data_IF_978966776579
#
_entry.id   IF_978966776579
#
_cell.length_a   1.000
_cell.length_b   1.000
_cell.length_c   1.000
_cell.angle_alpha   90.00
_cell.angle_beta   90.00
_cell.angle_gamma   90.00
#
_symmetry.space_group_name_H-M   'P 1'
#
loop_
_entity.id
_entity.type
_entity.pdbx_description
1 polymer ?
#
# COMPACT_ATOMS: atom_id res chain seq x y z
N UNK A 1 29.74 -58.14 -19.26
CA UNK A 1 29.42 -57.59 -20.58
C UNK A 1 27.80 -57.21 -20.31
N UNK A 2 27.65 -55.85 -20.46
CA UNK A 2 26.53 -55.21 -20.17
C UNK A 2 25.26 -55.58 -19.45
N UNK A 3 24.82 -55.22 -18.13
CA UNK A 3 23.68 -55.64 -17.88
C UNK A 3 22.97 -54.43 -17.23
N UNK A 4 22.36 -53.40 -17.97
CA UNK A 4 21.85 -52.21 -17.46
C UNK A 4 21.12 -51.54 -18.22
N UNK A 5 19.77 -52.05 -19.10
CA UNK A 5 18.52 -51.67 -18.99
C UNK A 5 17.55 -51.32 -17.93
N UNK A 6 17.68 -50.43 -17.36
CA UNK A 6 16.58 -50.24 -16.24
C UNK A 6 15.85 -48.45 -17.01
N UNK A 7 15.70 -48.41 -17.88
CA UNK A 7 15.24 -47.29 -18.03
C UNK A 7 13.49 -47.64 -18.86
N UNK A 8 12.47 -47.88 -18.07
CA UNK A 8 11.31 -47.96 -18.55
C UNK A 8 10.41 -47.52 -17.28
N UNK A 9 9.91 -46.46 -17.54
CA UNK A 9 8.44 -46.05 -17.91
C UNK A 9 7.87 -45.14 -16.15
N UNK A 10 8.03 -43.79 -16.25
CA UNK A 10 7.29 -43.11 -15.53
C UNK A 10 6.25 -42.50 -16.37
N UNK A 11 5.21 -42.96 -16.80
CA UNK A 11 4.05 -42.41 -17.20
C UNK A 11 3.22 -41.07 -16.48
N UNK A 12 2.76 -40.24 -17.33
CA UNK A 12 1.61 -39.30 -17.56
C UNK A 12 1.36 -39.08 -15.85
N UNK A 13 1.34 -37.55 -15.57
CA UNK A 13 0.23 -37.31 -14.81
C UNK A 13 -0.08 -35.56 -15.62
N UNK A 14 -0.73 -36.31 -16.49
CA UNK A 14 -1.84 -35.26 -16.98
C UNK A 14 -2.86 -34.77 -16.20
N UNK A 15 -2.74 -33.74 -15.27
CA UNK A 15 -3.17 -32.91 -14.58
C UNK A 15 -3.96 -32.25 -15.20
N UNK A 16 -5.69 -32.05 -14.96
CA UNK A 16 -6.41 -31.44 -16.11
C UNK A 16 -6.94 -30.18 -15.14
N UNK A 17 -6.46 -28.65 -15.04
CA UNK A 17 -6.54 -27.71 -15.07
C UNK A 17 -7.94 -27.42 -15.36
N UNK A 18 -8.91 -26.87 -14.33
CA UNK A 18 -10.32 -26.50 -14.98
C UNK A 18 -10.33 -25.17 -15.06
N UNK A 19 -10.45 -24.66 -15.92
CA UNK A 19 -10.41 -23.59 -16.94
C UNK A 19 -11.79 -22.33 -16.24
N UNK A 20 -11.59 -21.83 -14.80
CA UNK A 20 -12.29 -20.81 -14.06
C UNK A 20 -13.01 -19.91 -15.02
N UNK A 21 -13.96 -19.87 -16.24
CA UNK A 21 -14.43 -18.68 -16.42
C UNK A 21 -14.32 -17.20 -15.75
N UNK A 22 -13.84 -16.62 -16.23
CA UNK A 22 -13.52 -14.93 -15.70
C UNK A 22 -14.78 -14.13 -16.18
N UNK A 23 -16.00 -14.24 -15.16
CA UNK A 23 -16.93 -12.81 -15.28
C UNK A 23 -16.17 -11.52 -15.71
N UNK A 24 -16.55 -11.10 -16.69
CA UNK A 24 -15.96 -9.52 -16.82
C UNK A 24 -17.27 -8.73 -16.24
N UNK A 25 -16.97 -8.20 -15.10
CA UNK A 25 -17.85 -7.05 -15.04
C UNK A 25 -17.82 -5.73 -16.14
N UNK A 26 -19.43 -5.62 -16.25
CA UNK A 26 -20.06 -4.61 -17.08
C UNK A 26 -19.51 -2.93 -16.64
N UNK A 27 -18.85 -2.38 -17.49
CA UNK A 27 -18.04 -0.81 -17.50
C UNK A 27 -18.96 0.17 -17.25
N UNK A 28 -18.93 0.23 -16.04
CA UNK A 28 -19.93 1.60 -15.71
C UNK A 28 -19.36 2.76 -16.14
N UNK A 29 -20.23 3.75 -16.95
CA UNK A 29 -19.35 4.79 -17.32
C UNK A 29 -18.66 5.85 -16.48
N UNK A 30 -17.64 5.93 -15.94
CA UNK A 30 -17.24 7.20 -15.64
C UNK A 30 -17.36 8.35 -16.08
N UNK A 31 -18.12 9.27 -15.41
CA UNK A 31 -18.65 10.61 -15.74
C UNK A 31 -17.72 11.38 -14.93
N UNK A 32 -17.19 12.53 -15.93
CA UNK A 32 -16.13 13.42 -15.39
C UNK A 32 -16.44 14.29 -14.76
N UNK A 33 -16.60 14.67 -13.68
CA UNK A 33 -17.19 16.06 -12.86
C UNK A 33 -15.78 16.43 -12.82
N UNK A 34 -15.59 17.32 -14.24
CA UNK A 34 -14.62 18.66 -14.04
C UNK A 34 -15.18 19.87 -14.36
N UNK A 35 -14.33 20.48 -13.93
CA UNK A 35 -15.26 22.83 -13.87
C UNK A 35 -15.53 23.12 -12.36
N UNK A 36 -15.01 23.99 -11.79
CA UNK A 36 -14.05 24.86 -11.69
C UNK A 36 -13.87 25.49 -9.93
N UNK A 37 -12.87 26.19 -9.83
CA UNK A 37 -12.48 26.33 -8.53
C UNK A 37 -13.14 28.05 -7.93
N UNK A 38 -14.11 27.78 -6.96
CA UNK A 38 -14.27 29.51 -6.15
C UNK A 38 -13.28 30.07 -6.19
N UNK A 39 -12.87 30.89 -6.69
CA UNK A 39 -11.75 32.02 -6.55
C UNK A 39 -12.79 33.10 -5.95
N UNK A 40 -13.16 33.33 -5.29
CA UNK A 40 -13.60 34.58 -4.40
C UNK A 40 -12.87 35.14 -3.33
N UNK A 41 -12.25 36.15 -3.57
CA UNK A 41 -11.37 36.63 -2.99
C UNK A 41 -11.49 38.00 -1.72
N UNK A 42 -11.57 37.82 -0.75
CA UNK A 42 -11.03 39.47 -0.05
C UNK A 42 -12.34 40.59 0.07
N UNK A 43 -13.29 40.55 0.88
CA UNK A 43 -13.01 41.57 1.92
C UNK A 43 -13.32 41.46 3.48
N UNK A 44 -12.55 41.65 4.84
CA UNK A 44 -12.71 41.90 5.75
C UNK A 44 -13.39 42.92 6.39
N UNK A 45 -14.73 43.30 6.82
CA UNK A 45 -15.28 43.90 7.22
C UNK A 45 -15.57 44.50 7.97
N UNK A 46 -14.91 44.40 9.63
CA UNK A 46 -14.79 44.47 10.96
C UNK A 46 -15.79 45.74 11.38
N UNK A 47 -17.20 45.09 11.42
CA UNK A 47 -17.90 46.12 12.26
C UNK A 47 -18.31 45.61 13.44
N UNK A 48 -17.94 46.24 14.64
CA UNK A 48 -18.36 45.61 16.34
C UNK A 48 -19.30 46.96 16.00
N UNK A 49 -20.65 46.04 16.84
CA UNK A 49 -21.92 46.41 17.41
C UNK A 49 -22.49 45.76 18.75
N UNK A 50 -22.09 46.54 19.62
CA UNK A 50 -22.32 45.72 20.78
C UNK A 50 -24.09 45.60 20.85
N UNK A 51 -24.47 44.70 22.07
CA UNK A 51 -25.63 43.48 22.65
C UNK A 51 -27.01 44.51 23.02
N UNK A 52 -27.46 44.21 22.33
CA UNK A 52 -29.10 44.46 22.86
C UNK A 52 -29.66 43.32 23.49
N UNK A 53 -30.49 43.48 24.55
CA UNK A 53 -30.82 43.11 25.90
C UNK A 53 -32.06 42.01 25.87
N UNK A 54 -31.92 41.12 26.88
CA UNK A 54 -32.88 39.82 26.88
C UNK A 54 -34.50 40.58 27.29
N UNK A 55 -35.70 39.95 26.46
CA UNK A 55 -36.97 40.44 26.89
C UNK A 55 -37.73 39.14 26.35
N UNK A 56 -38.65 37.90 27.12
CA UNK A 56 -40.17 37.58 26.87
C UNK A 56 -39.97 36.42 25.72
N UNK A 57 -40.38 35.62 26.65
CA UNK A 57 -41.13 34.60 27.30
C UNK A 57 -42.58 34.66 26.40
N UNK A 58 -43.00 34.10 25.10
CA UNK A 58 -44.95 33.40 24.67
C UNK A 58 -44.62 32.09 24.82
N UNK A 59 -45.25 31.02 25.03
CA UNK A 59 -45.69 29.96 24.51
C UNK A 59 -46.81 30.09 23.99
N UNK A 60 -47.07 28.84 22.98
CA UNK A 60 -48.13 28.63 22.19
C UNK A 60 -47.76 28.26 20.97
N UNK A 61 -48.17 26.96 20.13
CA UNK A 61 -49.36 25.86 20.15
C UNK A 61 -49.29 25.21 19.54
N UNK A 62 -49.31 23.61 19.73
CA UNK A 62 -49.70 22.75 19.04
C UNK A 62 -50.51 23.01 17.71
N UNK A 63 -49.31 22.40 16.26
CA UNK A 63 -50.51 22.46 15.48
C UNK A 63 -49.77 21.21 14.65
N UNK A 64 -50.48 20.45 15.06
CA UNK A 64 -50.17 18.53 14.36
C UNK A 64 -50.84 18.58 13.29
N UNK A 65 -49.91 18.31 12.44
CA UNK A 65 -50.16 17.78 10.69
C UNK A 65 -49.59 16.43 10.88
N UNK A 66 -50.67 15.30 10.40
CA UNK A 66 -50.01 14.26 10.12
C UNK A 66 -48.83 13.85 9.32
N UNK A 67 -47.79 13.62 9.37
CA UNK A 67 -46.71 13.15 8.83
C UNK A 67 -46.62 11.88 8.22
N UNK A 68 -46.96 11.95 6.45
CA UNK A 68 -47.56 10.95 5.98
C UNK A 68 -46.61 10.26 5.69
N UNK A 69 -46.18 8.82 6.74
CA UNK A 69 -44.89 8.04 6.84
C UNK A 69 -44.41 7.57 5.26
N UNK A 70 -43.62 8.13 4.96
CA UNK A 70 -42.76 8.27 3.63
C UNK A 70 -41.88 7.13 4.13
N UNK A 71 -42.10 5.51 4.03
CA UNK A 71 -41.06 4.29 4.10
C UNK A 71 -39.96 4.44 2.77
N UNK A 72 -39.12 5.15 3.74
CA UNK A 72 -37.83 4.94 2.77
C UNK A 72 -37.55 3.46 2.89
N UNK A 73 -37.15 3.47 1.82
CA UNK A 73 -36.18 1.93 1.61
C UNK A 73 -35.09 2.35 2.44
N UNK A 74 -34.79 0.84 3.34
CA UNK A 74 -33.37 1.00 3.44
C UNK A 74 -32.61 0.38 2.71
N UNK A 75 -31.92 1.65 2.20
CA UNK A 75 -30.40 1.79 1.41
C UNK A 75 -29.56 0.58 2.18
N UNK A 76 -30.37 -0.71 1.91
CA UNK A 76 -28.57 -1.72 2.43
C UNK A 76 -27.31 -1.64 1.90
N UNK A 77 -26.82 -0.12 2.42
CA UNK A 77 -25.65 0.50 2.35
C UNK A 77 -24.51 -0.98 2.60
N UNK A 78 -24.76 -2.07 1.77
CA UNK A 78 -23.57 -3.40 1.98
C UNK A 78 -22.29 -2.55 1.17
N UNK A 79 -21.79 -1.31 2.19
CA UNK A 79 -20.62 -1.32 1.97
C UNK A 79 -19.77 -2.45 2.44
N UNK A 80 -19.40 -3.71 2.18
CA UNK A 80 -18.81 -4.55 2.07
C UNK A 80 -17.08 -4.02 1.16
N UNK A 81 -16.96 -3.46 2.28
CA UNK A 81 -16.17 -1.96 2.39
C UNK A 81 -14.49 -3.34 1.69
N UNK A 82 -14.66 -3.48 0.52
CA UNK A 82 -13.23 -4.96 0.51
C UNK A 82 -12.24 -4.59 1.03
N UNK A 83 -11.57 -4.92 1.86
CA UNK A 83 -10.64 -4.64 2.28
C UNK A 83 -9.40 -4.44 1.39
N UNK A 84 -8.90 -3.41 1.17
CA UNK A 84 -8.00 -3.32 -0.42
C UNK A 84 -6.34 -3.46 -0.15
N UNK A 85 -5.78 -4.71 -0.04
CA UNK A 85 -4.31 -4.82 -0.02
C UNK A 85 -3.69 -4.69 -0.87
N UNK A 86 -2.08 -3.52 -0.25
CA UNK A 86 -1.39 -3.39 -0.68
C UNK A 86 -0.42 -4.42 -1.37
N UNK A 87 -0.25 -5.62 -1.10
CA UNK A 87 0.40 -6.53 -0.88
C UNK A 87 -0.54 -7.84 -0.96
N UNK A 88 -0.43 -8.56 -1.98
CA UNK A 88 -1.08 -9.50 -2.25
C UNK A 88 -0.58 -10.37 -3.92
N UNK A 89 -0.29 -11.74 -3.63
CA UNK A 89 -0.11 -12.76 -4.30
C UNK A 89 -0.66 -12.60 -5.91
N UNK A 90 -1.51 -12.27 -5.71
CA UNK A 90 -2.16 -11.75 -7.23
C UNK A 90 -1.79 -10.17 -7.65
N UNK A 91 -1.33 -9.18 -7.08
CA UNK A 91 -0.63 -8.60 -7.59
C UNK A 91 0.98 -8.32 -7.60
N UNK A 92 1.43 -9.24 -6.68
CA UNK A 92 2.97 -9.23 -6.82
C UNK A 92 3.28 -11.05 -7.49
N UNK A 93 3.43 -11.63 -8.50
CA UNK A 93 3.50 -13.04 -9.10
C UNK A 93 5.12 -13.32 -8.23
N UNK A 94 6.06 -12.30 -8.10
CA UNK A 94 7.07 -12.79 -8.13
C UNK A 94 7.51 -12.71 -7.10
N UNK A 95 6.76 -12.42 -5.91
CA UNK A 95 7.27 -12.04 -4.30
C UNK A 95 8.28 -13.31 -3.97
N UNK A 96 8.17 -14.79 -4.59
CA UNK A 96 8.62 -15.81 -4.12
C UNK A 96 10.14 -15.70 -4.87
N UNK A 97 10.76 -14.86 -5.38
CA UNK A 97 11.85 -14.77 -6.21
C UNK A 97 12.44 -13.51 -5.51
N UNK A 98 11.73 -12.92 -5.02
CA UNK A 98 12.34 -11.45 -3.82
C UNK A 98 12.62 -11.68 -2.59
N UNK A 99 11.57 -12.68 -2.24
CA UNK A 99 11.68 -12.81 -0.83
C UNK A 99 12.86 -14.36 -0.49
N UNK A 100 13.90 -13.89 0.13
CA UNK A 100 14.73 -14.86 0.09
C UNK A 100 14.64 -15.56 1.31
N UNK A 101 16.01 -16.58 1.76
CA UNK A 101 16.35 -16.58 3.37
C UNK A 101 15.74 -16.62 4.45
N UNK A 102 15.18 -16.06 5.69
CA UNK A 102 14.44 -16.32 6.70
C UNK A 102 13.38 -15.85 6.83
N UNK A 103 12.90 -14.68 5.84
CA UNK A 103 11.92 -13.87 6.28
C UNK A 103 10.78 -14.65 5.54
N UNK A 104 9.93 -14.24 6.31
CA UNK A 104 8.46 -15.24 6.49
C UNK A 104 7.56 -13.86 5.76
N UNK A 105 6.61 -14.44 5.10
CA UNK A 105 5.23 -13.75 4.69
C UNK A 105 4.41 -14.79 5.28
N UNK A 106 3.40 -13.70 5.74
CA UNK A 106 2.21 -14.31 6.90
C UNK A 106 0.83 -13.36 6.18
N UNK A 107 -0.03 -14.36 6.02
CA UNK A 107 -1.23 -13.28 5.98
C UNK A 107 -1.34 -12.66 7.92
N UNK A 108 -1.71 -11.47 7.47
CA UNK A 108 -2.17 -10.34 8.71
C UNK A 108 -3.57 -9.70 8.14
N UNK A 109 -4.76 -9.83 9.10
CA UNK A 109 -5.63 -9.72 8.42
C UNK A 109 -6.60 -9.50 7.04
N UNK A 110 -5.96 -10.29 6.16
CA UNK A 110 -6.62 -10.77 4.44
C UNK A 110 -4.98 -10.42 3.60
N UNK A 111 -4.04 -9.81 4.74
CA UNK A 111 -3.28 -8.84 3.91
C UNK A 111 -1.59 -9.69 4.09
N UNK A 112 -1.14 -9.73 3.02
CA UNK A 112 0.58 -10.40 2.90
C UNK A 112 1.15 -9.14 4.42
N UNK A 113 1.89 -9.72 5.07
CA UNK A 113 2.68 -9.08 5.98
C UNK A 113 4.22 -9.58 5.81
N UNK A 114 5.62 -9.07 5.90
CA UNK A 114 6.53 -9.79 6.09
C UNK A 114 7.38 -9.72 7.83
N UNK A 115 8.00 -10.81 8.04
CA UNK A 115 8.28 -10.73 9.43
C UNK A 115 9.97 -11.74 9.60
N UNK A 116 10.74 -11.54 10.48
CA UNK A 116 12.01 -12.17 10.43
C UNK A 116 11.61 -12.85 11.63
N UNK A 117 12.60 -13.99 11.63
CA UNK A 117 12.83 -14.68 13.01
C UNK A 117 13.25 -13.86 14.17
N UNK A 118 13.16 -14.32 15.54
CA UNK A 118 14.67 -13.88 15.90
C UNK A 118 15.24 -13.00 16.44
N UNK A 119 14.89 -11.68 16.30
CA UNK A 119 15.45 -10.55 16.53
C UNK A 119 15.99 -10.14 15.23
N UNK A 120 16.32 -11.05 14.13
CA UNK A 120 16.82 -10.69 12.91
C UNK A 120 16.05 -9.35 12.82
N UNK A 121 17.32 -8.49 11.72
CA UNK A 121 16.74 -7.03 11.30
C UNK A 121 16.31 -7.32 9.89
N UNK A 122 15.04 -6.95 9.32
CA UNK A 122 14.61 -7.08 8.10
C UNK A 122 15.90 -6.09 6.96
N UNK A 123 15.52 -6.63 5.63
CA UNK A 123 16.60 -6.04 4.66
C UNK A 123 16.37 -5.99 3.57
N UNK A 124 16.38 -4.97 2.83
CA UNK A 124 15.68 -4.54 1.55
C UNK A 124 16.38 -4.25 0.58
N UNK A 125 17.05 -4.56 -0.80
CA UNK A 125 17.50 -3.87 -1.21
C UNK A 125 17.13 -3.93 -2.85
N UNK A 126 16.85 -3.21 -3.68
CA UNK A 126 17.22 -2.33 -5.02
C UNK A 126 17.80 -2.18 -5.62
N UNK A 127 17.87 -1.86 -7.40
CA UNK A 127 19.04 -1.13 -7.59
C UNK A 127 18.79 0.66 -8.30
N UNK A 128 19.64 1.47 -8.40
CA UNK A 128 18.99 2.56 -8.02
C UNK A 128 18.93 2.55 -9.61
N UNK A 129 19.05 2.16 -10.86
CA UNK A 129 18.41 1.93 -12.28
C UNK A 129 17.26 1.70 -11.89
N UNK A 130 16.56 0.95 -11.22
CA UNK A 130 14.82 0.46 -10.82
C UNK A 130 14.20 1.22 -9.73
N UNK A 131 15.02 2.29 -9.51
CA UNK A 131 14.28 3.65 -8.67
C UNK A 131 13.93 4.92 -9.18
N UNK A 132 13.21 5.53 -8.53
CA UNK A 132 12.97 7.14 -8.83
C UNK A 132 13.90 7.60 -8.07
N UNK A 133 14.74 7.16 -6.78
CA UNK A 133 15.66 7.44 -6.38
C UNK A 133 17.08 7.72 -7.14
N UNK A 134 17.17 8.87 -7.37
CA UNK A 134 18.66 9.29 -8.18
C UNK A 134 20.08 8.47 -7.22
N UNK A 135 21.02 7.72 -7.84
CA UNK A 135 22.19 7.79 -7.35
C UNK A 135 22.68 8.85 -6.66
N UNK A 136 23.41 9.02 -5.47
CA UNK A 136 24.20 9.91 -4.24
C UNK A 136 25.51 10.50 -5.14
N UNK A 137 25.82 9.69 -6.16
CA UNK A 137 27.05 9.81 -6.71
C UNK A 137 27.04 9.38 -8.00
N UNK A 138 27.32 10.12 -9.09
CA UNK A 138 27.66 9.46 -10.63
C UNK A 138 28.55 8.12 -10.54
N UNK A 139 29.25 8.22 -9.83
CA UNK A 139 29.55 6.69 -9.84
C UNK A 139 28.94 5.29 -9.18
N UNK A 140 27.76 5.71 -8.56
CA UNK A 140 26.74 4.84 -7.93
C UNK A 140 25.75 4.19 -8.95
N UNK A 141 25.84 5.22 -10.61
CA UNK A 141 24.77 4.64 -11.50
C UNK A 141 25.44 3.17 -11.42
N UNK A 142 24.19 2.28 -11.92
CA UNK A 142 24.17 0.94 -11.65
C UNK A 142 24.69 0.09 -10.21
N UNK A 143 24.83 0.81 -9.78
CA UNK A 143 24.53 0.07 -8.22
C UNK A 143 23.44 -0.20 -7.49
N UNK A 144 23.76 -1.35 -6.71
CA UNK A 144 22.37 -1.48 -5.67
C UNK A 144 22.41 -0.14 -4.61
N UNK A 145 21.04 -0.35 -4.63
CA UNK A 145 20.50 0.48 -3.58
C UNK A 145 20.19 -0.24 -1.80
N UNK A 146 20.35 0.18 -0.56
CA UNK A 146 19.94 -0.53 0.32
C UNK A 146 18.91 0.20 1.46
N UNK A 147 17.54 0.06 1.77
CA UNK A 147 16.83 0.72 2.65
C UNK A 147 17.53 0.02 4.09
N UNK A 148 17.61 1.16 4.92
CA UNK A 148 18.19 1.34 6.24
C UNK A 148 17.10 0.41 6.96
N UNK A 149 17.62 -0.51 7.77
CA UNK A 149 16.70 -1.43 8.29
C UNK A 149 16.40 -0.04 9.85
N UNK A 150 15.20 -1.08 10.41
CA UNK A 150 14.39 -0.34 11.62
C UNK A 150 15.51 -0.50 12.83
N UNK A 151 15.59 0.53 13.49
CA UNK A 151 16.88 0.89 14.89
C UNK A 151 16.46 -0.52 15.99
N UNK A 152 14.79 -0.87 16.08
CA UNK A 152 14.43 -1.54 17.12
C UNK A 152 12.87 -2.30 16.52
N UNK A 153 12.52 -3.53 16.82
CA UNK A 153 11.00 -3.73 16.93
C UNK A 153 9.91 -3.10 16.71
N UNK A 154 9.99 -2.10 17.84
CA UNK A 154 9.27 -1.66 18.43
C UNK A 154 8.58 -0.16 16.82
N UNK A 155 10.03 -0.12 16.13
CA UNK A 155 9.44 1.13 15.12
C UNK A 155 8.61 0.32 13.98
N UNK A 156 8.37 -1.06 13.68
CA UNK A 156 7.52 -1.70 13.07
C UNK A 156 6.79 -2.65 13.39
N UNK A 157 5.74 -1.84 14.66
CA UNK A 157 4.74 -2.24 15.27
C UNK A 157 3.61 -2.58 14.57
N UNK A 158 3.54 -1.48 13.52
CA UNK A 158 2.51 -1.28 12.10
C UNK A 158 2.57 -2.74 11.25
N UNK A 159 3.59 -3.18 11.32
CA UNK A 159 4.36 -4.52 10.38
C UNK A 159 5.46 -3.47 9.33
N UNK A 160 5.95 -4.56 8.43
CA UNK A 160 6.82 -3.90 7.44
C UNK A 160 6.50 -3.59 6.57
N UNK A 161 5.17 -4.11 5.70
CA UNK A 161 4.51 -3.18 4.65
C UNK A 161 4.22 -1.81 5.15
N UNK A 162 3.49 -1.37 6.10
CA UNK A 162 3.07 -0.03 6.26
C UNK A 162 4.74 0.84 6.84
N UNK A 163 5.64 0.27 7.49
CA UNK A 163 6.71 1.23 7.64
C UNK A 163 7.78 1.00 6.51
N UNK A 164 7.99 0.89 5.09
CA UNK A 164 8.09 0.66 4.00
C UNK A 164 7.54 1.01 3.03
N UNK A 165 6.29 1.45 3.23
CA UNK A 165 5.15 1.66 2.33
C UNK A 165 5.29 0.52 1.22
N UNK A 166 5.24 -0.71 1.41
CA UNK A 166 5.59 -1.80 0.55
C UNK A 166 3.86 -1.77 -0.65
N UNK A 167 4.16 -2.30 -1.72
CA UNK A 167 3.46 -2.03 -2.43
C UNK A 167 3.41 -3.08 -3.87
N UNK A 168 2.74 -3.23 -4.45
CA UNK A 168 3.07 -4.01 -5.73
C UNK A 168 2.87 -3.10 -6.92
N UNK A 169 3.63 -3.01 -7.72
CA UNK A 169 3.80 -2.05 -9.02
C UNK A 169 4.09 -2.97 -10.05
N UNK A 170 3.73 -2.90 -11.43
CA UNK A 170 3.63 -3.82 -12.37
C UNK A 170 4.13 -5.06 -12.30
N UNK A 171 3.50 -6.07 -11.05
CA UNK A 171 3.81 -6.99 -10.20
C UNK A 171 4.81 -7.45 -9.49
N UNK A 172 5.75 -6.42 -9.61
CA UNK A 172 6.87 -6.31 -8.85
C UNK A 172 6.58 -5.33 -7.17
N UNK A 173 7.60 -6.25 -6.56
CA UNK A 173 7.45 -5.84 -4.94
C UNK A 173 8.18 -4.29 -4.99
N UNK A 174 7.37 -3.26 -4.50
CA UNK A 174 8.00 -1.82 -4.43
C UNK A 174 8.10 -1.03 -3.06
N UNK A 175 9.08 -0.77 -2.50
CA UNK A 175 8.89 0.22 -1.74
C UNK A 175 8.84 1.94 -2.10
N UNK A 176 8.00 2.91 -0.66
CA UNK A 176 7.46 4.24 -0.94
C UNK A 176 7.92 4.88 -0.04
N UNK A 177 8.49 4.31 1.41
CA UNK A 177 8.98 4.94 2.31
C UNK A 177 10.33 4.00 2.88
N UNK A 178 10.93 5.87 3.07
CA UNK A 178 12.38 5.43 3.71
C UNK A 178 12.55 5.93 5.19
N UNK A 179 12.56 5.80 6.19
CA UNK A 179 12.22 6.13 7.57
C UNK A 179 13.85 6.61 7.87
N UNK A 180 14.42 5.88 7.91
CA UNK A 180 15.69 6.06 7.85
C UNK A 180 16.77 6.27 6.69
N UNK A 181 16.37 6.63 5.13
CA UNK A 181 16.94 6.37 4.19
C UNK A 181 17.35 5.33 4.10
N UNK A 182 18.39 5.61 2.75
CA UNK A 182 19.27 4.06 1.94
C UNK A 182 20.30 3.92 2.10
N UNK A 183 21.38 3.04 1.92
CA UNK A 183 22.74 3.39 1.35
C UNK A 183 22.95 2.89 -0.22
N UNK A 184 24.01 3.46 -0.64
CA UNK A 184 24.88 2.58 -1.83
C UNK A 184 25.71 1.56 -0.85
N UNK A 185 25.47 0.58 -1.68
CA UNK A 185 26.41 -0.82 -1.38
C UNK A 185 27.77 -0.36 -0.98
N UNK A 186 27.99 0.85 -2.09
CA UNK A 186 29.52 0.75 -2.94
C UNK A 186 30.22 1.93 -1.62
N UNK A 187 29.80 3.12 -1.30
CA UNK A 187 30.19 4.12 -0.40
C UNK A 187 29.86 3.75 0.79
N UNK A 188 28.69 2.90 1.50
CA UNK A 188 27.85 2.75 3.03
C UNK A 188 27.42 4.10 3.63
N UNK A 189 27.50 5.20 2.84
CA UNK A 189 26.76 6.46 2.93
C UNK A 189 25.35 6.36 3.28
N UNK A 190 24.63 7.10 4.16
CA UNK A 190 23.27 6.71 4.30
C UNK A 190 22.82 8.33 3.85
N UNK A 191 22.20 8.23 2.82
CA UNK A 191 21.15 9.57 2.57
C UNK A 191 19.87 9.51 2.54
N UNK A 192 19.06 10.20 2.78
CA UNK A 192 17.71 11.02 2.76
C UNK A 192 16.72 10.51 4.30
N UNK A 193 17.89 10.54 5.07
CA UNK A 193 17.34 10.55 6.30
C UNK A 193 16.25 11.56 6.51
N UNK A 194 16.07 12.37 5.97
CA UNK A 194 15.52 13.97 6.12
C UNK A 194 13.68 13.39 5.97
N UNK A 195 13.59 12.35 5.02
CA UNK A 195 12.68 11.75 4.28
C UNK A 195 12.04 12.05 2.90
N UNK A 196 13.51 12.72 2.44
CA UNK A 196 13.38 13.75 0.94
C UNK A 196 12.97 12.42 -0.12
N UNK A 197 12.84 11.37 0.42
CA UNK A 197 12.65 10.08 -0.33
C UNK A 197 11.65 9.12 -0.53
N UNK A 198 10.66 9.71 0.89
CA UNK A 198 9.15 9.16 0.84
C UNK A 198 8.61 9.66 -0.84
N UNK A 199 7.45 8.75 -0.94
CA UNK A 199 6.66 8.41 -2.06
C UNK A 199 7.88 8.30 -3.30
N UNK A 200 9.16 8.09 -3.47
CA UNK A 200 9.72 7.42 -4.34
C UNK A 200 9.49 6.13 -4.45
N UNK A 201 9.69 5.46 -5.94
CA UNK A 201 9.04 4.28 -5.77
C UNK A 201 10.96 3.71 -6.02
N UNK A 202 10.96 2.52 -5.63
CA UNK A 202 12.32 1.79 -5.64
C UNK A 202 11.43 0.16 -5.97
N UNK A 203 11.81 -0.30 -6.54
CA UNK A 203 11.89 -2.25 -7.11
C UNK A 203 12.45 -2.81 -6.29
N UNK A 204 11.90 -3.72 -5.73
CA UNK A 204 13.16 -4.77 -4.77
C UNK A 204 13.65 -5.50 -5.43
N UNK A 205 14.71 -6.22 -5.45
CA UNK A 205 15.27 -7.39 -6.03
C UNK A 205 15.28 -8.54 -5.04
N UNK A 206 15.78 -7.71 -3.50
CA UNK A 206 15.99 -8.14 -2.84
C UNK A 206 15.25 -8.56 -0.99
N UNK A 207 14.79 -8.94 -0.35
CA UNK A 207 14.23 -9.00 0.75
C UNK A 207 14.17 -10.32 1.55
N UNK A 208 14.88 -9.92 2.69
CA UNK A 208 15.57 -11.36 3.76
C UNK A 208 15.70 -10.58 5.11
N UNK A 209 16.11 -11.09 6.43
CA UNK A 209 16.50 -11.00 7.00
C UNK A 209 18.12 -11.34 7.96
N UNK A 210 18.86 -10.16 8.58
CA UNK A 210 20.00 -10.07 8.57
C UNK A 210 20.24 -9.49 10.13
#
# INVERSE_FOLDING_TARGET
MKILNLFLTIPYLMVVTESCMRMVPQDDAYIPSTMAPEKSTLAPGESTMAPMAPSTTIAAEETRLPEEMMTTPALESSTVTEKVCAVTEEKCLNLATVVQGTMQMFEKDGCIEFMCPDNDAPYFKGAFADSEIPPPTADDEGNELTIIRPKSPAQIAKGLVAYYGLTCVDNKLTATEYPRGINSVRTGDVYGTDGSYSGKKSILSQVDCD
#
